data_IF_030522211548
#
_entry.id   IF_030522211548
#
_cell.length_a   1.000
_cell.length_b   1.000
_cell.length_c   1.000
_cell.angle_alpha   90.00
_cell.angle_beta   90.00
_cell.angle_gamma   90.00
#
_symmetry.space_group_name_H-M   'P 1'
#
loop_
_entity.id
_entity.type
_entity.pdbx_description
1 polymer ?
#
# COMPACT_ATOMS: atom_id res chain seq x y z
N UNK A 1 8.95 28.54 -6.60
CA UNK A 1 9.30 30.03 -5.88
C UNK A 1 10.70 29.57 -6.64
N UNK A 2 11.86 30.45 -7.43
CA UNK A 2 12.78 30.33 -7.03
C UNK A 2 13.45 31.17 -5.62
N UNK A 3 13.81 30.24 -4.57
CA UNK A 3 14.05 30.37 -3.15
C UNK A 3 15.07 31.36 -3.48
N UNK A 4 15.01 33.12 -3.60
CA UNK A 4 15.87 33.29 -3.67
C UNK A 4 16.61 33.24 -2.27
N UNK A 5 17.58 32.38 -2.28
CA UNK A 5 18.61 32.48 -0.65
C UNK A 5 19.57 33.03 -1.01
N UNK A 6 20.18 34.17 -0.02
CA UNK A 6 21.16 34.68 -0.49
C UNK A 6 21.86 34.58 1.14
N UNK A 7 22.52 33.21 1.08
CA UNK A 7 23.68 32.33 1.80
C UNK A 7 24.72 33.41 2.12
N UNK A 8 25.00 34.48 1.61
CA UNK A 8 26.06 35.65 1.48
C UNK A 8 25.73 37.03 1.55
N UNK A 9 24.56 37.59 2.41
CA UNK A 9 24.20 38.73 2.56
C UNK A 9 25.02 39.21 3.79
N UNK A 10 26.13 39.68 3.49
CA UNK A 10 27.00 40.58 4.34
C UNK A 10 26.33 41.58 4.48
N UNK A 11 26.53 42.23 5.75
CA UNK A 11 25.72 44.18 6.03
C UNK A 11 27.45 45.05 5.10
N UNK A 12 27.16 45.60 4.71
CA UNK A 12 28.06 46.45 4.03
C UNK A 12 29.11 47.56 5.51
N UNK A 13 30.19 47.26 5.29
CA UNK A 13 31.13 47.94 6.65
C UNK A 13 30.99 49.71 6.68
N UNK A 14 30.38 49.92 5.19
CA UNK A 14 30.42 51.31 5.12
C UNK A 14 28.57 52.09 5.05
N UNK A 15 28.49 52.72 6.14
CA UNK A 15 27.04 53.44 6.51
C UNK A 15 26.25 54.21 5.10
N UNK A 16 26.05 53.90 4.16
CA UNK A 16 25.20 54.49 3.48
C UNK A 16 25.44 54.00 2.06
N UNK A 17 25.92 52.67 1.42
CA UNK A 17 26.60 52.43 0.13
C UNK A 17 25.70 50.81 -0.03
N UNK A 18 25.76 50.85 -1.25
CA UNK A 18 24.53 49.51 -1.75
C UNK A 18 25.76 48.89 -2.26
N UNK A 19 25.95 47.50 -2.41
CA UNK A 19 26.76 46.18 -2.41
C UNK A 19 25.56 45.26 -3.24
N UNK A 20 26.43 45.20 -4.59
CA UNK A 20 25.46 43.96 -5.12
C UNK A 20 25.46 43.01 -4.30
N UNK A 21 24.14 42.03 -4.41
CA UNK A 21 24.18 40.81 -3.30
C UNK A 21 24.11 39.98 -4.45
N UNK A 22 25.00 38.89 -4.64
CA UNK A 22 24.35 38.11 -5.56
C UNK A 22 23.11 36.90 -5.04
N UNK A 23 22.35 37.07 -5.95
CA UNK A 23 21.56 36.21 -5.38
C UNK A 23 21.26 34.69 -6.26
N UNK A 24 21.38 33.89 -5.73
CA UNK A 24 21.43 32.51 -6.42
C UNK A 24 20.01 32.24 -6.94
N UNK A 25 19.51 31.98 -7.93
CA UNK A 25 18.17 32.29 -8.41
C UNK A 25 18.27 30.98 -8.83
N UNK A 26 17.52 29.71 -7.62
CA UNK A 26 17.15 28.52 -8.03
C UNK A 26 15.84 28.69 -9.02
N UNK A 27 16.02 27.07 -9.18
CA UNK A 27 14.98 26.49 -10.22
C UNK A 27 14.04 25.68 -9.75
N UNK A 28 12.79 25.72 -9.89
CA UNK A 28 11.87 24.94 -9.48
C UNK A 28 11.58 23.78 -10.21
N UNK A 29 11.40 22.44 -9.89
CA UNK A 29 11.71 21.35 -10.89
C UNK A 29 10.34 20.52 -9.92
N UNK A 30 9.36 19.85 -10.80
CA UNK A 30 8.16 19.57 -10.32
C UNK A 30 8.05 17.87 -10.91
N UNK A 31 7.42 16.55 -10.38
CA UNK A 31 6.87 15.59 -10.97
C UNK A 31 5.76 15.38 -10.99
N UNK A 32 5.01 15.04 -11.71
CA UNK A 32 3.75 14.32 -11.34
C UNK A 32 3.25 13.30 -12.71
N UNK A 33 2.98 11.84 -11.06
CA UNK A 33 2.65 10.32 -12.10
C UNK A 33 1.13 10.71 -12.28
N UNK A 34 0.98 10.39 -13.48
CA UNK A 34 -0.35 10.06 -13.72
C UNK A 34 -0.46 8.20 -13.72
N UNK A 35 -0.39 7.26 -12.94
CA UNK A 35 -1.11 6.03 -12.92
C UNK A 35 -2.02 5.45 -13.14
N UNK A 36 -2.41 4.04 -13.24
CA UNK A 36 -3.69 3.56 -13.46
C UNK A 36 -4.51 4.07 -15.09
N UNK A 37 -3.77 4.74 -15.68
CA UNK A 37 -4.27 5.39 -17.11
C UNK A 37 -4.97 4.60 -17.98
N UNK A 38 -4.93 3.12 -18.06
CA UNK A 38 -5.76 1.76 -18.69
C UNK A 38 -7.04 1.86 -18.39
N UNK A 39 -7.62 2.17 -16.76
CA UNK A 39 -8.99 1.69 -16.34
C UNK A 39 -8.96 2.96 -15.13
N UNK A 40 -10.16 3.90 -15.63
CA UNK A 40 -10.07 4.31 -14.83
C UNK A 40 -11.49 4.49 -13.60
N UNK A 41 -11.44 2.84 -13.72
CA UNK A 41 -12.19 2.27 -12.60
C UNK A 41 -11.56 1.77 -11.61
N UNK A 42 -10.35 1.78 -11.82
CA UNK A 42 -9.34 1.46 -10.53
C UNK A 42 -8.80 2.62 -9.60
N UNK A 43 -9.58 3.00 -8.51
CA UNK A 43 -9.07 4.05 -7.68
C UNK A 43 -8.11 3.90 -7.02
N UNK A 44 -7.88 2.57 -6.73
CA UNK A 44 -6.48 2.49 -6.09
C UNK A 44 -4.86 3.01 -6.72
N UNK A 45 -4.87 2.73 -8.22
CA UNK A 45 -3.74 2.90 -9.01
C UNK A 45 -3.77 4.69 -8.98
N UNK A 46 -4.82 5.14 -8.86
CA UNK A 46 -4.65 6.90 -8.83
C UNK A 46 -3.98 7.72 -7.42
N UNK A 47 -4.33 6.41 -6.31
CA UNK A 47 -3.75 7.19 -4.70
C UNK A 47 -2.60 6.57 -4.68
N UNK A 48 -2.04 5.76 -5.27
CA UNK A 48 -0.69 4.88 -5.65
C UNK A 48 0.68 5.95 -4.85
N UNK A 49 1.04 5.62 -4.15
CA UNK A 49 2.21 5.63 -3.23
C UNK A 49 3.81 5.38 -3.14
N UNK A 50 4.24 5.96 -4.36
CA UNK A 50 5.56 5.73 -4.82
C UNK A 50 6.42 5.80 -4.68
N UNK A 51 7.35 5.03 -3.70
CA UNK A 51 8.79 5.12 -3.66
C UNK A 51 9.90 6.06 -4.02
N UNK A 52 10.30 7.13 -3.87
CA UNK A 52 11.17 8.18 -4.58
C UNK A 52 12.75 8.63 -3.16
N UNK A 53 14.16 8.87 -4.02
CA UNK A 53 14.90 9.54 -3.70
C UNK A 53 15.29 10.69 -4.80
N UNK A 54 15.46 11.89 -4.42
CA UNK A 54 16.47 12.18 -5.47
C UNK A 54 17.84 12.60 -6.05
N UNK A 55 18.09 12.27 -6.76
CA UNK A 55 19.37 12.58 -7.50
C UNK A 55 19.76 13.87 -8.42
N UNK A 56 20.73 14.54 -7.91
CA UNK A 56 21.16 15.45 -8.07
C UNK A 56 22.59 15.93 -8.59
N UNK A 57 22.52 16.14 -10.16
CA UNK A 57 23.87 15.95 -10.58
C UNK A 57 24.54 14.14 -10.35
N UNK A 58 23.54 13.19 -10.62
CA UNK A 58 23.78 11.93 -10.20
C UNK A 58 24.27 11.14 -8.66
N UNK A 59 23.98 12.14 -7.80
CA UNK A 59 24.31 12.16 -6.72
C UNK A 59 22.96 11.78 -5.98
N UNK A 60 22.56 11.04 -4.82
CA UNK A 60 21.72 10.64 -4.02
C UNK A 60 21.52 11.64 -3.11
N UNK A 61 20.45 12.47 -3.19
CA UNK A 61 20.50 13.61 -1.96
C UNK A 61 20.42 13.17 -0.64
N UNK A 62 20.86 13.72 0.50
CA UNK A 62 21.17 13.63 1.53
C UNK A 62 20.16 13.21 2.35
N UNK A 63 19.07 14.36 2.44
CA UNK A 63 18.07 14.03 3.08
C UNK A 63 17.37 12.73 2.67
N UNK A 64 17.55 11.69 1.92
CA UNK A 64 16.92 10.06 1.88
C UNK A 64 17.90 9.21 2.19
N UNK A 65 19.02 9.72 3.30
CA UNK A 65 20.22 8.68 3.47
C UNK A 65 19.64 7.65 4.41
N UNK A 66 18.71 7.54 4.94
CA UNK A 66 17.93 6.70 5.89
C UNK A 66 16.96 5.81 4.96
N UNK A 67 16.12 6.71 4.62
CA UNK A 67 14.60 6.42 4.13
C UNK A 67 14.20 7.01 2.79
N UNK A 68 13.87 5.63 1.96
CA UNK A 68 13.16 6.62 0.81
C UNK A 68 11.45 7.35 0.87
N UNK A 69 11.44 8.60 0.45
CA UNK A 69 10.36 9.29 0.98
C UNK A 69 8.93 8.77 -0.46
N UNK A 70 7.69 9.47 0.12
CA UNK A 70 6.32 9.02 -0.34
C UNK A 70 6.57 9.49 -1.82
N UNK A 71 6.17 9.72 -3.21
CA UNK A 71 5.41 10.21 -4.23
C UNK A 71 3.86 10.43 -4.34
N UNK A 72 2.70 10.60 -3.79
CA UNK A 72 1.49 10.50 -4.66
C UNK A 72 1.32 10.44 -5.99
N UNK A 73 0.83 9.40 -6.21
CA UNK A 73 -0.19 9.68 -7.90
C UNK A 73 -0.48 10.83 -8.04
N UNK A 74 -0.82 11.46 -9.09
CA UNK A 74 -1.93 12.79 -9.54
C UNK A 74 -1.36 13.96 -8.54
N UNK A 75 -0.37 13.64 -7.63
CA UNK A 75 -0.20 15.13 -6.44
C UNK A 75 1.46 15.73 -6.97
N UNK A 76 1.75 16.43 -7.65
CA UNK A 76 2.86 17.01 -7.64
C UNK A 76 3.78 17.14 -6.57
N UNK A 77 4.98 16.70 -6.95
CA UNK A 77 6.12 17.06 -6.34
C UNK A 77 6.65 18.37 -6.33
N UNK A 78 6.54 19.66 -5.51
CA UNK A 78 6.94 20.64 -6.33
C UNK A 78 7.67 21.29 -4.82
N UNK A 79 8.27 20.99 -4.29
CA UNK A 79 9.40 21.71 -3.58
C UNK A 79 10.84 21.32 -3.96
N UNK A 80 11.07 20.83 -4.60
CA UNK A 80 12.32 20.52 -5.65
C UNK A 80 13.27 22.25 -5.84
N UNK A 81 14.09 22.36 -5.61
CA UNK A 81 14.72 23.28 -5.47
C UNK A 81 15.87 23.42 -6.20
N UNK A 82 17.19 23.39 -7.33
CA UNK A 82 17.89 23.42 -8.01
C UNK A 82 18.67 24.46 -8.21
N UNK A 83 19.88 24.65 -8.52
CA UNK A 83 20.56 25.41 -9.25
C UNK A 83 20.57 25.79 -10.60
N UNK A 84 20.13 26.62 -11.60
CA UNK A 84 20.17 26.23 -13.02
C UNK A 84 21.30 25.50 -13.80
N UNK A 85 21.35 24.61 -14.87
CA UNK A 85 22.04 23.63 -14.93
C UNK A 85 22.47 22.40 -13.97
N UNK A 86 22.16 22.39 -13.25
CA UNK A 86 21.71 20.90 -12.16
C UNK A 86 21.00 20.04 -12.60
N UNK A 87 21.46 18.38 -12.87
CA UNK A 87 20.49 18.05 -13.49
C UNK A 87 20.16 17.15 -12.09
N UNK A 88 18.40 17.09 -12.45
CA UNK A 88 17.50 16.78 -11.64
C UNK A 88 16.83 15.32 -12.07
N UNK A 89 16.85 14.00 -11.21
CA UNK A 89 16.40 12.69 -10.94
C UNK A 89 15.56 12.12 -10.37
N UNK A 90 15.09 10.80 -10.33
CA UNK A 90 14.49 10.32 -9.43
C UNK A 90 15.08 8.50 -9.35
N UNK A 91 15.43 8.13 -8.19
CA UNK A 91 15.55 6.63 -8.18
C UNK A 91 14.13 6.56 -7.38
N UNK A 92 13.71 5.45 -8.02
CA UNK A 92 11.84 5.16 -7.69
C UNK A 92 11.93 3.96 -7.30
N UNK A 93 10.82 3.50 -6.73
CA UNK A 93 10.42 2.54 -5.48
C UNK A 93 11.18 1.50 -4.89
N UNK A 94 11.78 0.28 -4.95
CA UNK A 94 12.63 -0.33 -4.50
C UNK A 94 13.83 -0.14 -4.80
N UNK A 95 14.18 0.56 -5.70
CA UNK A 95 15.29 1.03 -6.21
C UNK A 95 15.61 2.68 -5.30
N UNK A 96 14.90 3.24 -4.76
CA UNK A 96 14.84 4.41 -3.89
C UNK A 96 15.56 4.21 -2.35
N UNK A 97 15.37 2.79 -1.94
CA UNK A 97 16.04 2.42 -0.40
C UNK A 97 17.97 2.76 -0.76
N UNK A 98 18.14 3.04 0.39
CA UNK A 98 19.38 4.08 0.24
C UNK A 98 20.48 2.91 -0.09
N UNK A 99 20.39 1.48 0.36
CA UNK A 99 21.36 0.61 -0.16
C UNK A 99 21.47 0.09 -1.65
N UNK A 100 20.42 0.62 -2.24
CA UNK A 100 19.90 -0.08 -3.73
C UNK A 100 19.92 1.38 -5.23
N UNK A 101 19.95 1.78 -5.12
CA UNK A 101 19.95 3.19 -5.84
C UNK A 101 21.09 2.79 -6.50
N UNK A 102 20.59 2.39 -8.13
CA UNK A 102 21.50 2.68 -9.02
C UNK A 102 21.02 2.86 -10.74
N UNK A 103 19.56 3.08 -10.57
CA UNK A 103 19.22 3.23 -11.78
C UNK A 103 18.10 4.56 -11.54
N UNK A 104 18.56 5.88 -11.62
CA UNK A 104 18.31 7.34 -11.46
C UNK A 104 17.67 7.20 -12.87
N UNK A 105 16.07 7.79 -12.76
CA UNK A 105 15.16 7.99 -13.88
C UNK A 105 14.15 9.54 -14.18
N UNK A 106 13.95 9.38 -15.23
CA UNK A 106 13.31 10.61 -15.53
C UNK A 106 13.74 12.21 -15.09
N UNK A 107 15.67 12.48 -16.03
CA UNK A 107 16.19 13.61 -15.77
C UNK A 107 15.77 14.28 -16.55
N UNK A 108 16.05 15.53 -15.87
CA UNK A 108 15.81 16.91 -16.47
C UNK A 108 16.96 17.75 -16.13
N UNK A 109 17.14 18.92 -16.63
CA UNK A 109 18.23 20.09 -16.24
C UNK A 109 17.32 21.18 -17.16
N UNK A 110 17.06 21.87 -15.12
CA UNK A 110 16.30 23.47 -15.63
C UNK A 110 17.49 24.42 -16.02
N UNK A 111 17.12 25.29 -16.57
CA UNK A 111 18.34 26.55 -17.54
C UNK A 111 17.49 27.55 -17.00
N UNK A 112 16.54 28.08 -17.65
CA UNK A 112 15.77 29.59 -17.94
C UNK A 112 14.82 29.73 -17.07
N UNK A 113 13.63 28.14 -17.17
CA UNK A 113 12.32 28.29 -16.09
C UNK A 113 12.62 27.46 -15.46
N UNK A 114 11.52 27.27 -14.70
CA UNK A 114 11.18 26.17 -13.75
C UNK A 114 10.99 25.20 -14.73
N UNK A 115 10.58 23.81 -14.19
CA UNK A 115 10.40 22.59 -14.77
C UNK A 115 9.04 22.09 -14.67
N UNK A 116 8.42 21.40 -15.41
CA UNK A 116 7.16 20.59 -14.55
C UNK A 116 7.42 19.37 -15.77
N UNK A 117 7.11 17.83 -14.99
CA UNK A 117 7.82 16.68 -15.65
C UNK A 117 6.57 15.71 -15.07
N UNK A 118 5.55 15.71 -16.35
CA UNK A 118 4.29 14.64 -16.16
C UNK A 118 4.81 13.40 -16.77
N UNK A 119 4.62 12.50 -15.77
CA UNK A 119 5.05 10.95 -16.40
C UNK A 119 3.90 10.61 -16.46
N UNK A 120 3.80 9.44 -17.64
CA UNK A 120 2.37 8.76 -17.89
C UNK A 120 2.26 7.67 -17.57
N UNK A 121 1.48 6.81 -16.87
CA UNK A 121 1.92 4.87 -16.91
C UNK A 121 1.19 4.65 -18.41
N UNK A 122 2.14 3.54 -18.63
CA UNK A 122 1.37 2.84 -19.94
C UNK A 122 1.42 1.49 -20.06
N UNK A 123 0.49 0.64 -20.25
CA UNK A 123 0.73 -0.62 -20.43
C UNK A 123 1.11 -1.39 -21.99
N UNK A 124 2.01 -2.67 -21.96
CA UNK A 124 2.58 -2.94 -23.09
C UNK A 124 3.81 -2.91 -23.03
N UNK A 125 4.48 -3.78 -23.65
CA UNK A 125 5.98 -4.01 -23.98
C UNK A 125 6.82 -3.14 -24.87
N UNK A 126 7.26 -1.82 -24.00
CA UNK A 126 6.71 -0.40 -24.79
C UNK A 126 8.58 0.01 -24.44
N UNK A 127 9.31 -0.92 -23.79
CA UNK A 127 10.70 -1.09 -23.70
C UNK A 127 10.99 0.21 -22.73
N UNK A 128 12.15 0.87 -22.38
CA UNK A 128 12.52 1.53 -21.03
C UNK A 128 12.96 3.14 -21.31
N UNK A 129 12.44 4.05 -22.37
CA UNK A 129 13.18 4.73 -22.62
C UNK A 129 12.35 5.82 -21.56
N UNK A 130 13.11 6.54 -20.60
CA UNK A 130 12.82 7.30 -19.38
C UNK A 130 13.08 8.50 -19.67
N UNK A 131 13.44 9.09 -20.41
CA UNK A 131 14.00 10.45 -21.13
C UNK A 131 13.03 11.59 -21.54
N UNK A 132 12.45 12.62 -20.50
CA UNK A 132 11.41 13.65 -21.06
C UNK A 132 11.83 14.15 -21.83
N UNK A 133 10.85 14.63 -22.65
CA UNK A 133 10.21 15.15 -23.83
C UNK A 133 10.27 16.72 -23.51
N UNK A 134 10.24 17.55 -24.11
CA UNK A 134 9.62 19.14 -23.58
C UNK A 134 8.40 18.92 -24.79
N UNK A 135 7.34 19.12 -24.34
CA UNK A 135 6.51 19.44 -25.02
C UNK A 135 5.96 20.73 -25.44
N UNK A 136 6.63 21.76 -24.28
CA UNK A 136 6.25 23.49 -24.77
C UNK A 136 6.37 24.32 -23.46
N UNK A 137 6.74 25.37 -23.57
CA UNK A 137 6.61 26.36 -21.86
C UNK A 137 4.98 26.98 -22.03
N UNK A 138 4.85 26.91 -20.74
CA UNK A 138 3.71 27.60 -20.32
C UNK A 138 3.80 28.89 -19.49
N UNK A 139 2.79 30.11 -19.45
CA UNK A 139 2.77 31.17 -18.27
C UNK A 139 1.97 30.27 -17.43
N UNK A 140 2.44 30.50 -16.01
CA UNK A 140 1.97 30.56 -14.88
C UNK A 140 1.28 31.99 -13.81
N UNK A 141 0.14 32.71 -13.48
CA UNK A 141 0.38 33.22 -12.81
C UNK A 141 -0.11 32.52 -11.43
N UNK A 142 0.71 32.74 -10.13
CA UNK A 142 0.48 32.59 -8.81
C UNK A 142 -0.69 33.61 -8.50
N UNK A 143 -0.67 33.13 -6.86
CA UNK A 143 -2.32 33.64 -6.41
C UNK A 143 -1.80 34.84 -6.07
N UNK A 144 -0.49 35.37 -6.24
CA UNK A 144 -0.29 36.68 -5.78
C UNK A 144 0.02 38.04 -7.11
N UNK A 145 -0.45 37.55 -8.36
CA UNK A 145 -0.72 37.84 -9.81
C UNK A 145 0.65 37.86 -10.50
N UNK A 146 2.05 37.26 -9.86
CA UNK A 146 3.02 37.16 -10.75
C UNK A 146 3.16 36.01 -11.80
N UNK A 147 3.61 36.05 -12.79
CA UNK A 147 3.84 35.37 -14.10
C UNK A 147 5.09 34.93 -14.08
N UNK A 148 4.98 33.72 -14.34
CA UNK A 148 6.25 32.58 -14.27
C UNK A 148 6.24 32.09 -15.67
N UNK A 149 7.10 31.52 -16.29
CA UNK A 149 7.01 30.47 -17.73
C UNK A 149 7.64 28.84 -16.74
N UNK A 150 7.08 27.85 -17.56
CA UNK A 150 7.29 26.62 -16.84
C UNK A 150 7.49 26.10 -18.22
N UNK A 151 8.65 25.04 -18.25
CA UNK A 151 8.95 24.03 -19.53
C UNK A 151 8.01 23.18 -19.06
N UNK A 152 7.62 22.21 -19.45
CA UNK A 152 6.63 21.40 -19.74
C UNK A 152 7.34 19.83 -20.47
N UNK A 153 7.85 19.43 -19.59
CA UNK A 153 8.16 17.81 -20.33
C UNK A 153 7.64 16.58 -19.51
N UNK A 154 6.76 15.76 -20.75
CA UNK A 154 6.80 14.24 -20.67
C UNK A 154 7.46 12.86 -20.74
N UNK A 155 6.85 12.27 -19.81
CA UNK A 155 7.67 11.15 -20.01
C UNK A 155 6.70 9.65 -19.81
N UNK A 156 7.01 8.86 -20.16
CA UNK A 156 6.30 7.02 -20.24
C UNK A 156 6.60 6.62 -18.99
N UNK A 157 6.01 6.22 -17.88
CA UNK A 157 6.36 4.77 -17.36
C UNK A 157 5.88 3.49 -17.50
N UNK A 158 7.00 2.70 -18.16
CA UNK A 158 6.47 1.22 -18.58
C UNK A 158 6.62 0.15 -17.69
N UNK A 159 6.12 -1.00 -18.03
CA UNK A 159 6.90 -2.08 -17.24
C UNK A 159 8.44 -2.43 -17.38
N UNK A 160 8.87 -2.29 -18.30
CA UNK A 160 10.42 -2.19 -18.29
C UNK A 160 11.03 -1.04 -17.31
N UNK A 161 10.24 0.13 -17.52
CA UNK A 161 11.33 1.04 -16.62
C UNK A 161 10.60 0.70 -15.24
N UNK A 162 9.57 0.40 -14.91
CA UNK A 162 9.36 -0.65 -13.24
C UNK A 162 10.55 -1.69 -13.12
N UNK A 163 10.11 -2.54 -14.49
CA UNK A 163 11.59 -3.53 -13.89
C UNK A 163 13.07 -2.90 -13.59
N UNK A 164 13.69 -2.02 -14.11
CA UNK A 164 14.42 -1.02 -14.04
C UNK A 164 14.78 -0.73 -12.81
N UNK A 165 14.08 -0.03 -11.94
CA UNK A 165 13.68 0.75 -10.81
C UNK A 165 12.82 0.00 -9.53
N UNK A 166 13.13 -1.41 -9.84
CA UNK A 166 12.37 -2.78 -9.29
C UNK A 166 14.41 -2.98 -8.84
N UNK A 167 14.52 -3.30 -7.86
CA UNK A 167 15.17 -3.79 -7.12
C UNK A 167 15.52 -5.31 -7.53
N UNK A 168 16.41 -6.18 -7.74
CA UNK A 168 16.49 -7.48 -7.86
C UNK A 168 17.71 -7.94 -6.74
N UNK A 169 17.22 -8.42 -6.38
CA UNK A 169 17.85 -9.03 -4.67
C UNK A 169 18.88 -10.08 -5.34
N UNK A 170 20.11 -10.02 -4.90
CA UNK A 170 21.37 -10.95 -5.07
C UNK A 170 21.36 -11.66 -4.16
N UNK A 171 22.19 -12.87 -4.44
CA UNK A 171 22.51 -14.05 -3.26
C UNK A 171 23.12 -13.79 -2.34
N UNK A 172 23.94 -12.56 -2.18
CA UNK A 172 24.65 -12.31 -1.47
C UNK A 172 23.45 -11.43 -0.25
N UNK A 173 22.97 -10.37 -0.79
CA UNK A 173 21.71 -9.93 -0.51
C UNK A 173 20.74 -11.01 0.53
N UNK A 174 20.20 -11.87 0.10
CA UNK A 174 19.68 -12.90 0.75
C UNK A 174 20.25 -13.59 1.57
N UNK A 175 21.69 -13.84 1.35
CA UNK A 175 21.99 -14.91 2.22
C UNK A 175 22.61 -13.41 3.83
N UNK A 176 22.26 -11.98 3.34
CA UNK A 176 23.07 -11.03 4.46
C UNK A 176 22.07 -10.31 5.53
N UNK A 177 20.31 -11.17 4.66
CA UNK A 177 18.97 -10.54 5.38
C UNK A 177 18.46 -12.29 5.90
N UNK A 178 18.62 -12.74 5.60
CA UNK A 178 17.92 -14.09 6.12
C UNK A 178 18.94 -14.03 7.95
N UNK A 179 17.69 -14.42 8.51
CA UNK A 179 18.60 -14.41 10.06
C UNK A 179 19.71 -16.13 10.43
N UNK A 180 20.65 -15.80 10.95
CA UNK A 180 21.70 -16.58 11.29
C UNK A 180 20.80 -17.93 11.48
N UNK A 181 20.45 -17.84 12.50
CA UNK A 181 19.28 -19.19 13.12
C UNK A 181 18.97 -19.76 11.74
N UNK A 182 18.22 -19.41 11.03
CA UNK A 182 17.34 -20.09 10.12
C UNK A 182 17.77 -21.08 9.51
N UNK A 183 16.83 -22.22 9.66
CA UNK A 183 17.08 -23.82 9.70
C UNK A 183 17.78 -24.33 8.10
N UNK A 184 19.00 -25.04 8.18
CA UNK A 184 19.75 -24.72 6.39
C UNK A 184 19.09 -25.69 5.61
N UNK A 185 18.12 -26.29 5.29
CA UNK A 185 16.87 -26.29 4.26
C UNK A 185 16.28 -25.73 3.75
N UNK A 186 15.47 -24.82 4.88
CA UNK A 186 14.91 -23.79 4.92
C UNK A 186 15.82 -22.62 4.02
N UNK A 187 16.74 -22.28 4.05
CA UNK A 187 17.74 -21.22 3.80
C UNK A 187 18.15 -21.48 2.43
N UNK A 188 18.69 -23.10 2.39
CA UNK A 188 19.11 -23.35 1.03
C UNK A 188 17.86 -23.49 -0.28
N UNK A 189 16.80 -23.53 0.35
CA UNK A 189 15.83 -23.40 -0.78
C UNK A 189 15.54 -21.27 -0.82
N UNK A 190 15.44 -20.91 -0.20
CA UNK A 190 14.88 -19.46 -0.24
C UNK A 190 16.35 -18.83 -1.02
N UNK A 191 17.96 -19.22 -0.74
CA UNK A 191 18.75 -18.98 -1.73
C UNK A 191 18.90 -19.41 -3.19
N UNK A 192 18.34 -20.62 -3.46
CA UNK A 192 17.61 -21.29 -4.70
C UNK A 192 17.24 -20.18 -5.80
N UNK A 193 16.36 -19.04 -5.04
CA UNK A 193 15.33 -18.60 -5.44
C UNK A 193 16.71 -17.38 -6.36
N UNK A 194 17.38 -17.11 -5.56
CA UNK A 194 18.39 -15.94 -5.43
C UNK A 194 19.83 -16.04 -6.73
N UNK A 195 20.09 -17.07 -6.76
CA UNK A 195 20.97 -17.69 -7.37
C UNK A 195 21.14 -18.25 -9.08
N UNK A 196 19.62 -18.31 -9.39
CA UNK A 196 19.31 -18.75 -10.43
C UNK A 196 19.00 -20.24 -10.96
N UNK A 197 19.28 -21.42 -9.50
CA UNK A 197 19.13 -22.64 -10.09
C UNK A 197 17.69 -22.94 -10.30
N UNK A 198 16.87 -22.66 -9.18
CA UNK A 198 15.45 -22.76 -9.34
C UNK A 198 14.93 -22.73 -11.15
N UNK A 199 14.25 -24.15 -11.18
CA UNK A 199 13.39 -24.09 -12.50
C UNK A 199 12.01 -24.63 -12.19
N UNK A 200 10.75 -24.07 -11.90
CA UNK A 200 9.30 -24.74 -11.82
C UNK A 200 9.22 -24.67 -10.09
N UNK A 201 8.93 -25.83 -9.44
CA UNK A 201 8.44 -25.74 -8.37
C UNK A 201 9.82 -25.86 -7.76
N UNK A 202 9.38 -25.31 -6.12
CA UNK A 202 10.38 -25.13 -5.46
C UNK A 202 9.82 -26.44 -4.10
N UNK A 203 11.22 -27.25 -4.08
CA UNK A 203 10.49 -27.98 -3.21
C UNK A 203 11.45 -27.78 -1.70
N UNK A 204 10.48 -28.35 -0.76
CA UNK A 204 11.34 -28.08 0.52
C UNK A 204 11.46 -29.08 1.34
N UNK A 205 12.40 -29.81 2.07
CA UNK A 205 12.64 -30.67 2.69
C UNK A 205 13.60 -30.53 4.48
N UNK A 206 12.70 -29.94 5.05
CA UNK A 206 12.88 -29.83 6.43
C UNK A 206 12.28 -30.25 7.59
N UNK A 207 12.74 -30.04 8.86
CA UNK A 207 12.03 -30.34 10.12
C UNK A 207 11.00 -29.36 10.47
N UNK A 208 9.92 -29.32 10.77
CA UNK A 208 8.76 -28.93 11.35
C UNK A 208 8.89 -28.56 12.90
N UNK A 209 8.50 -27.85 13.36
CA UNK A 209 8.47 -27.13 14.90
C UNK A 209 9.00 -28.51 16.07
N UNK A 210 8.01 -29.81 15.33
CA UNK A 210 8.35 -30.33 16.37
C UNK A 210 9.39 -31.48 15.67
N UNK A 211 10.49 -31.18 15.27
CA UNK A 211 11.63 -31.70 14.32
C UNK A 211 11.26 -32.90 13.75
N UNK A 212 9.99 -32.73 13.14
CA UNK A 212 9.36 -33.79 12.19
C UNK A 212 9.71 -34.06 10.41
N UNK A 213 10.47 -34.49 10.08
CA UNK A 213 10.87 -34.07 8.77
C UNK A 213 9.37 -34.02 7.36
N UNK A 214 9.26 -32.96 7.15
CA UNK A 214 8.25 -32.40 6.31
C UNK A 214 8.68 -32.05 4.76
N UNK A 215 7.94 -32.17 3.88
CA UNK A 215 8.05 -32.17 2.40
C UNK A 215 6.73 -30.96 2.01
N UNK A 216 7.65 -29.64 1.89
CA UNK A 216 6.30 -28.68 1.30
C UNK A 216 6.90 -28.46 -0.13
N UNK A 217 5.96 -27.93 -0.93
CA UNK A 217 6.37 -27.83 -2.53
C UNK A 217 5.30 -26.51 -2.87
N UNK A 218 5.87 -25.38 -3.22
CA UNK A 218 5.56 -23.86 -3.60
C UNK A 218 5.28 -23.86 -5.32
N UNK A 219 4.33 -23.92 -5.61
CA UNK A 219 4.04 -23.96 -6.98
C UNK A 219 3.83 -22.39 -7.23
N UNK A 220 4.32 -21.87 -8.02
CA UNK A 220 4.83 -20.20 -8.59
C UNK A 220 3.57 -20.10 -9.79
N UNK A 221 2.47 -19.36 -9.32
CA UNK A 221 1.45 -18.27 -10.16
C UNK A 221 1.45 -16.68 -10.89
N UNK A 222 1.23 -16.71 -11.76
CA UNK A 222 0.98 -15.18 -11.66
C UNK A 222 1.73 -14.28 -12.37
N UNK A 223 2.72 -14.47 -13.51
CA UNK A 223 3.57 -13.93 -14.28
C UNK A 223 2.69 -13.02 -15.27
N UNK A 224 1.53 -13.16 -15.38
CA UNK A 224 0.68 -12.52 -16.64
C UNK A 224 1.44 -10.82 -16.60
N UNK A 225 1.39 -9.94 -15.59
CA UNK A 225 1.35 -8.97 -15.17
C UNK A 225 2.75 -8.47 -16.30
N UNK A 226 3.89 -9.00 -15.17
CA UNK A 226 5.49 -8.73 -16.12
C UNK A 226 5.25 -8.97 -17.51
N UNK A 227 4.98 -10.41 -17.54
CA UNK A 227 5.41 -10.95 -19.02
C UNK A 227 3.97 -9.94 -19.83
N UNK A 228 3.46 -9.40 -19.89
CA UNK A 228 2.34 -8.67 -20.95
C UNK A 228 3.29 -7.33 -20.77
N UNK A 229 4.07 -6.96 -20.11
CA UNK A 229 4.49 -5.40 -20.07
C UNK A 229 5.68 -5.34 -19.74
N UNK A 230 6.55 -6.21 -19.90
CA UNK A 230 8.26 -6.40 -20.01
C UNK A 230 8.48 -7.17 -20.99
N UNK A 231 9.77 -6.44 -21.84
CA UNK A 231 10.16 -8.03 -23.11
C UNK A 231 11.36 -8.91 -22.33
N UNK A 232 11.05 -10.00 -22.78
CA UNK A 232 11.80 -11.24 -21.93
C UNK A 232 11.74 -11.36 -20.75
N UNK A 233 10.85 -11.40 -20.13
CA UNK A 233 10.21 -11.67 -18.82
C UNK A 233 10.84 -12.80 -18.55
N UNK A 234 11.18 -13.27 -18.14
CA UNK A 234 11.78 -14.87 -17.08
C UNK A 234 11.00 -14.76 -15.47
N UNK A 235 10.29 -15.69 -15.13
CA UNK A 235 9.36 -15.62 -13.74
C UNK A 235 11.23 -16.13 -12.81
N UNK A 236 11.96 -16.90 -13.27
CA UNK A 236 12.34 -17.01 -12.17
C UNK A 236 13.86 -16.69 -11.88
N UNK A 237 14.11 -15.84 -12.88
CA UNK A 237 15.04 -15.22 -13.12
C UNK A 237 15.37 -13.77 -12.73
N UNK A 238 14.02 -13.59 -12.82
CA UNK A 238 13.51 -12.21 -13.04
C UNK A 238 12.24 -11.52 -11.71
N UNK A 239 11.62 -12.36 -11.67
CA UNK A 239 10.32 -11.89 -11.21
C UNK A 239 10.58 -12.64 -9.24
N UNK A 240 10.53 -13.57 -9.60
CA UNK A 240 11.28 -14.26 -7.69
C UNK A 240 12.27 -13.28 -7.52
N UNK A 241 13.00 -13.48 -7.75
CA UNK A 241 13.94 -12.73 -7.39
C UNK A 241 14.02 -11.08 -6.96
N UNK A 242 13.06 -10.88 -7.16
CA UNK A 242 12.49 -9.19 -6.55
C UNK A 242 11.65 -9.12 -5.74
N UNK A 243 11.06 -10.72 -5.40
CA UNK A 243 10.41 -10.42 -3.89
C UNK A 243 11.62 -10.69 -3.02
N UNK A 244 11.32 -9.59 -1.78
CA UNK A 244 11.93 -9.80 -0.64
C UNK A 244 12.47 -10.90 -0.20
N UNK A 245 14.03 -11.29 0.35
CA UNK A 245 14.17 -12.60 0.85
C UNK A 245 13.28 -12.90 2.32
N UNK A 246 13.13 -12.06 3.30
CA UNK A 246 12.16 -12.22 4.11
C UNK A 246 10.79 -12.54 4.13
N UNK A 247 9.79 -12.51 2.61
CA UNK A 247 8.23 -12.49 2.16
C UNK A 247 8.42 -14.12 2.22
N UNK A 248 9.76 -15.16 1.69
CA UNK A 248 10.02 -16.37 1.16
C UNK A 248 10.16 -17.08 2.48
N UNK A 249 10.90 -16.59 3.25
CA UNK A 249 11.62 -16.81 4.11
C UNK A 249 9.91 -17.17 5.14
N UNK A 250 9.41 -16.58 5.65
CA UNK A 250 8.33 -16.40 6.33
C UNK A 250 7.39 -17.42 5.38
N UNK A 251 6.87 -17.55 4.54
CA UNK A 251 5.96 -18.22 3.63
C UNK A 251 6.47 -19.70 4.12
N UNK A 252 7.58 -20.29 3.30
CA UNK A 252 8.38 -21.60 3.60
C UNK A 252 8.07 -22.07 5.50
N UNK A 253 8.90 -21.10 6.09
CA UNK A 253 8.83 -21.00 7.73
C UNK A 253 7.22 -21.85 7.86
N UNK A 254 6.37 -20.66 8.02
CA UNK A 254 4.63 -20.60 7.99
C UNK A 254 4.42 -22.12 7.55
N UNK A 255 4.68 -22.46 5.89
CA UNK A 255 3.94 -23.45 5.88
C UNK A 255 4.65 -24.94 6.61
N UNK A 256 6.22 -25.07 6.79
CA UNK A 256 6.61 -26.39 7.65
C UNK A 256 5.78 -26.18 8.81
N UNK A 257 5.60 -25.08 9.82
CA UNK A 257 4.87 -25.38 10.87
C UNK A 257 3.80 -25.42 11.15
N UNK A 258 2.90 -25.30 10.02
CA UNK A 258 1.90 -25.36 10.12
C UNK A 258 1.38 -26.94 9.59
N UNK A 259 2.56 -27.76 8.96
CA UNK A 259 2.03 -28.76 8.65
C UNK A 259 1.36 -29.17 7.22
N UNK A 260 1.88 -27.88 5.88
CA UNK A 260 1.30 -27.66 4.67
C UNK A 260 2.18 -28.34 4.07
N UNK A 261 1.84 -28.78 2.78
CA UNK A 261 2.23 -29.70 1.88
C UNK A 261 2.69 -29.17 0.67
N UNK A 262 1.29 -28.37 0.56
CA UNK A 262 1.77 -27.66 -1.06
C UNK A 262 1.15 -26.10 -0.34
N UNK A 263 1.54 -25.21 -1.29
CA UNK A 263 1.42 -23.91 -1.24
C UNK A 263 1.52 -23.27 -2.57
N UNK A 264 0.37 -22.51 -3.76
CA UNK A 264 0.22 -22.12 -4.17
C UNK A 264 0.53 -20.32 -4.00
N UNK A 265 1.37 -20.07 -4.44
CA UNK A 265 1.42 -18.12 -5.25
C UNK A 265 0.79 -18.05 -5.81
N UNK A 266 -0.23 -16.81 -5.69
CA UNK A 266 -1.17 -16.30 -6.95
C UNK A 266 -0.30 -14.94 -7.41
N UNK A 267 0.34 -14.32 -6.46
CA UNK A 267 1.11 -13.37 -6.92
C UNK A 267 2.38 -12.85 -6.29
N UNK A 268 3.60 -12.42 -6.43
CA UNK A 268 4.47 -11.81 -5.99
C UNK A 268 5.10 -10.33 -6.58
N UNK A 269 6.21 -10.09 -7.25
CA UNK A 269 6.61 -9.18 -7.68
C UNK A 269 5.15 -8.39 -8.92
N UNK A 270 4.85 -7.39 -8.78
CA UNK A 270 3.95 -7.17 -10.15
C UNK A 270 4.03 -5.31 -10.21
N UNK A 271 4.80 -5.18 -11.97
CA UNK A 271 5.37 -3.62 -12.17
C UNK A 271 3.97 -2.87 -12.01
N UNK A 272 2.83 -3.16 -12.46
CA UNK A 272 2.10 -2.05 -13.19
C UNK A 272 0.74 -2.40 -12.66
N UNK A 273 0.49 -3.45 -11.86
CA UNK A 273 -0.79 -3.61 -11.13
C UNK A 273 -0.98 -4.39 -9.79
N UNK A 274 -1.92 -3.21 -9.00
CA UNK A 274 -1.68 -3.92 -7.62
C UNK A 274 -1.24 -2.46 -6.27
N UNK A 275 -1.52 -3.69 -5.13
CA UNK A 275 -0.64 -2.36 -3.95
C UNK A 275 0.22 -1.83 -4.60
N UNK A 276 1.39 -1.12 -3.90
CA UNK A 276 2.73 -0.50 -3.86
C UNK A 276 3.71 -1.62 -3.35
N UNK A 277 3.73 -2.49 -2.55
CA UNK A 277 3.64 -3.64 -1.89
C UNK A 277 4.16 -4.20 -2.50
N UNK A 278 3.73 -4.82 -3.42
CA UNK A 278 3.61 -5.89 -4.57
C UNK A 278 4.60 -5.31 -5.35
N UNK A 279 4.29 -3.90 -6.13
CA UNK A 279 5.37 -3.74 -6.70
C UNK A 279 6.59 -3.08 -6.52
N UNK A 280 7.07 -2.93 -4.80
CA UNK A 280 8.37 -2.78 -4.51
C UNK A 280 9.00 -3.95 -3.90
N UNK A 281 8.10 -5.59 -4.38
CA UNK A 281 8.09 -6.81 -4.14
C UNK A 281 8.66 -7.17 -2.54
N UNK A 282 7.48 -6.17 -1.77
CA UNK A 282 7.72 -6.35 -0.27
C UNK A 282 6.34 -7.87 -0.18
N UNK A 283 5.89 -7.70 -1.18
CA UNK A 283 4.72 -8.49 -0.76
C UNK A 283 4.77 -9.86 -1.71
N UNK A 284 3.46 -10.96 -0.96
CA UNK A 284 2.93 -12.01 -1.66
C UNK A 284 1.66 -12.67 -1.47
N UNK A 285 1.09 -13.14 -2.62
CA UNK A 285 -0.47 -13.45 -2.36
C UNK A 285 -0.69 -15.10 -2.72
N UNK A 286 -0.86 -15.76 -2.09
CA UNK A 286 -1.10 -16.93 -1.38
C UNK A 286 -2.99 -17.15 -1.96
N UNK A 287 -3.60 -17.76 -3.00
CA UNK A 287 -4.15 -18.73 -3.17
C UNK A 287 -4.63 -20.08 -2.98
N UNK A 288 -3.85 -21.11 -2.32
CA UNK A 288 -3.70 -22.41 -1.90
C UNK A 288 -3.24 -22.88 -1.12
N UNK A 289 -3.64 -23.20 0.24
CA UNK A 289 -2.70 -24.12 1.04
C UNK A 289 -3.75 -25.46 0.90
N UNK A 290 -2.60 -26.86 0.43
CA UNK A 290 -3.04 -28.15 0.23
C UNK A 290 -4.28 -27.92 -0.50
N UNK A 291 -5.37 -28.77 -0.13
CA UNK A 291 -6.76 -28.68 -1.06
C UNK A 291 -7.46 -27.48 -0.52
N UNK A 292 -7.13 -26.39 0.22
CA UNK A 292 -7.94 -25.11 0.95
C UNK A 292 -7.44 -24.12 -0.09
N UNK A 293 -8.29 -23.85 -1.14
CA UNK A 293 -8.71 -22.69 -1.71
C UNK A 293 -9.08 -21.51 -0.70
N UNK A 294 -8.36 -20.78 -0.77
CA UNK A 294 -8.50 -19.26 0.10
C UNK A 294 -9.56 -18.45 -0.59
N UNK A 295 -11.06 -18.59 -0.31
CA UNK A 295 -11.88 -17.85 -0.88
C UNK A 295 -13.36 -17.66 0.08
N UNK A 296 -13.83 -16.64 0.37
CA UNK A 296 -15.10 -16.12 1.33
C UNK A 296 -15.76 -15.17 0.25
N UNK A 297 -15.72 -15.01 -0.87
CA UNK A 297 -16.13 -14.16 -1.88
C UNK A 297 -17.67 -14.27 -1.35
N UNK A 298 -18.02 -15.68 -1.74
CA UNK A 298 -19.89 -15.93 -1.82
C UNK A 298 -20.75 -15.45 -0.52
N UNK A 299 -20.07 -14.83 0.80
CA UNK A 299 -20.54 -13.90 1.82
C UNK A 299 -21.51 -12.64 0.88
N UNK A 300 -21.10 -12.62 -0.29
CA UNK A 300 -21.50 -11.33 -0.70
C UNK A 300 -21.78 -11.70 -2.16
N UNK A 301 -21.88 -12.88 -2.65
CA UNK A 301 -22.13 -12.85 -3.98
C UNK A 301 -21.26 -13.35 -4.79
N UNK A 302 -20.06 -13.35 -4.34
CA UNK A 302 -18.85 -14.10 -5.40
C UNK A 302 -19.38 -15.06 -6.23
N UNK A 303 -17.93 -15.55 -6.98
CA UNK A 303 -18.23 -16.54 -8.00
C UNK A 303 -17.85 -17.48 -7.80
N UNK A 304 -16.95 -18.03 -6.41
CA UNK A 304 -17.26 -19.57 -6.77
C UNK A 304 -17.23 -19.58 -5.03
N UNK A 305 -18.38 -20.64 -4.79
CA UNK A 305 -18.47 -21.55 -3.51
C UNK A 305 -18.03 -22.55 -3.07
N UNK A 306 -16.93 -22.20 -1.91
CA UNK A 306 -16.25 -23.12 -1.36
C UNK A 306 -17.02 -23.74 0.24
N UNK A 307 -16.51 -25.23 0.35
CA UNK A 307 -16.97 -25.70 1.45
C UNK A 307 -16.26 -25.39 3.16
N UNK A 308 -15.75 -23.98 3.22
CA UNK A 308 -15.59 -23.19 4.21
C UNK A 308 -16.14 -21.97 4.25
N UNK A 309 -17.24 -21.54 3.49
CA UNK A 309 -18.24 -20.35 4.31
C UNK A 309 -19.89 -21.74 4.01
N UNK A 310 -20.78 -21.90 5.25
CA UNK A 310 -21.51 -22.45 4.97
C UNK A 310 -22.82 -22.00 4.74
N UNK A 311 -24.40 -22.85 4.37
CA UNK A 311 -25.52 -21.64 4.26
C UNK A 311 -25.50 -21.03 5.59
N UNK A 312 -25.00 -21.81 6.34
CA UNK A 312 -25.16 -20.98 8.04
C UNK A 312 -24.83 -19.59 8.39
N UNK A 313 -23.66 -19.75 8.10
CA UNK A 313 -22.70 -18.32 8.03
C UNK A 313 -22.98 -17.63 7.09
N UNK A 314 -23.31 -17.92 5.90
CA UNK A 314 -24.11 -16.74 4.93
C UNK A 314 -25.28 -16.14 4.93
N UNK A 315 -26.29 -16.39 6.28
CA UNK A 315 -27.47 -16.20 6.71
C UNK A 315 -27.30 -15.60 7.68
N UNK A 316 -26.30 -15.79 8.69
CA UNK A 316 -25.65 -15.48 10.22
C UNK A 316 -25.04 -14.27 9.78
N UNK A 317 -24.28 -13.81 8.22
CA UNK A 317 -23.83 -12.74 8.06
C UNK A 317 -24.62 -11.70 7.64
N UNK A 318 -25.48 -12.04 7.17
CA UNK A 318 -26.79 -10.92 6.42
C UNK A 318 -27.76 -10.50 7.45
N UNK A 319 -27.96 -11.63 8.97
CA UNK A 319 -28.38 -11.29 10.03
C UNK A 319 -27.26 -9.72 10.82
N UNK A 320 -26.34 -10.46 10.56
CA UNK A 320 -25.26 -9.46 11.15
C UNK A 320 -25.78 -7.94 10.06
N UNK A 321 -25.38 -8.10 9.25
CA UNK A 321 -25.52 -6.68 8.77
C UNK A 321 -27.22 -6.03 8.57
N UNK A 322 -27.85 -6.35 8.76
CA UNK A 322 -28.97 -6.23 9.09
C UNK A 322 -28.99 -5.47 10.45
N UNK A 323 -28.31 -6.16 11.49
CA UNK A 323 -28.27 -5.26 13.05
C UNK A 323 -26.93 -4.20 12.86
N UNK A 324 -26.16 -4.37 11.79
CA UNK A 324 -25.20 -3.27 11.57
C UNK A 324 -26.10 -2.11 11.15
N UNK A 325 -26.60 -2.06 10.37
CA UNK A 325 -27.38 -0.89 9.97
C UNK A 325 -28.82 -0.55 10.71
N UNK A 326 -29.43 -1.45 11.59
CA UNK A 326 -30.26 -0.82 12.63
C UNK A 326 -29.23 -0.14 13.69
N UNK A 327 -28.22 -0.65 14.21
CA UNK A 327 -27.80 0.57 14.94
C UNK A 327 -27.51 2.31 14.72
N UNK A 328 -26.57 2.07 13.12
CA UNK A 328 -26.28 2.78 12.50
C UNK A 328 -28.01 3.89 12.18
N UNK A 329 -28.78 3.29 12.00
CA UNK A 329 -29.96 4.20 12.04
C UNK A 329 -30.77 4.59 12.90
N UNK A 330 -30.37 3.73 13.98
CA UNK A 330 -30.65 4.63 15.56
C UNK A 330 -29.71 5.58 16.31
N UNK A 331 -28.41 5.55 15.75
CA UNK A 331 -27.36 6.21 16.20
C UNK A 331 -27.96 7.69 15.16
N UNK A 332 -28.08 7.50 13.84
CA UNK A 332 -28.60 9.03 13.48
C UNK A 332 -29.86 9.37 13.64
N UNK A 333 -30.89 8.99 14.02
CA UNK A 333 -32.23 8.88 14.92
C UNK A 333 -31.65 10.20 16.11
N UNK A 334 -31.06 9.33 16.94
CA UNK A 334 -30.50 9.89 17.95
C UNK A 334 -29.74 11.34 17.81
N UNK A 335 -29.18 11.04 17.49
CA UNK A 335 -28.06 12.08 16.62
C UNK A 335 -28.88 13.42 16.24
N UNK A 336 -29.77 13.25 15.35
CA UNK A 336 -30.84 14.10 14.77
C UNK A 336 -31.44 15.04 16.03
N UNK A 337 -31.79 14.28 16.92
CA UNK A 337 -33.07 14.67 18.34
C UNK A 337 -31.88 15.12 19.20
N UNK A 338 -30.50 15.02 19.30
CA UNK A 338 -29.60 16.15 20.10
C UNK A 338 -29.65 17.65 19.27
N UNK A 339 -29.63 16.98 17.91
CA UNK A 339 -29.49 18.47 17.13
C UNK A 339 -30.59 19.49 17.08
N UNK A 340 -31.77 18.81 17.54
CA UNK A 340 -32.85 19.55 17.61
C UNK A 340 -33.12 19.76 18.97
N UNK A 341 -32.53 19.28 20.08
CA UNK A 341 -32.80 19.76 21.58
C UNK A 341 -31.75 20.54 22.18
N UNK A 342 -30.36 20.95 20.74
CA UNK A 342 -29.62 22.11 21.14
C UNK A 342 -29.99 23.08 20.30
N UNK A 343 -30.66 22.79 19.18
CA UNK A 343 -31.24 24.50 18.67
C UNK A 343 -32.88 24.50 19.86
N UNK A 344 -33.41 23.90 19.96
CA UNK A 344 -34.10 24.09 20.99
C UNK A 344 -33.56 24.79 22.21
N UNK A 345 -32.58 24.63 22.95
CA UNK A 345 -31.75 25.21 23.65
C UNK A 345 -31.40 26.65 23.54
N UNK A 346 -30.88 26.63 22.53
CA UNK A 346 -30.68 27.81 22.02
C UNK A 346 -31.56 28.92 21.49
N UNK A 347 -33.07 28.05 21.52
CA UNK A 347 -34.20 29.19 21.08
C UNK A 347 -34.54 29.88 22.49
N UNK A 348 -34.74 28.77 23.46
CA UNK A 348 -34.71 29.59 24.74
C UNK A 348 -33.95 30.43 25.27
N UNK A 349 -32.40 30.40 25.00
CA UNK A 349 -31.88 31.39 25.45
C UNK A 349 -32.23 32.72 24.30
N UNK A 350 -32.56 32.65 23.45
CA UNK A 350 -32.21 33.93 22.42
C UNK A 350 -33.79 34.44 22.60
N UNK A 351 -34.64 33.70 22.51
CA UNK A 351 -36.75 34.08 22.54
C UNK A 351 -37.48 32.94 23.37
N UNK A 352 -37.19 33.19 24.82
CA UNK A 352 -37.89 32.21 25.43
C UNK A 352 -39.52 31.86 25.50
N UNK A 353 -40.02 32.72 24.74
CA UNK A 353 -41.53 32.92 24.31
C UNK A 353 -41.87 32.64 23.29
N UNK A 354 -40.86 31.86 22.65
CA UNK A 354 -41.27 31.93 20.82
C UNK A 354 -41.13 29.95 20.75
N UNK A 355 -40.15 29.47 22.27
CA UNK A 355 -40.48 28.04 22.69
C UNK A 355 -41.44 27.12 23.10
N UNK A 356 -41.92 26.11 21.98
CA UNK A 356 -43.43 25.84 22.27
C UNK A 356 -43.21 24.02 23.69
N UNK A 357 -43.51 24.40 24.96
CA UNK A 357 -43.26 23.73 25.71
C UNK A 357 -43.78 21.80 25.27
N UNK A 358 -44.79 22.03 24.56
CA UNK A 358 -45.01 20.39 24.20
C UNK A 358 -43.93 19.96 23.10
N UNK A 359 -44.00 20.45 22.12
CA UNK A 359 -42.54 20.07 21.20
C UNK A 359 -41.39 19.67 22.23
N UNK A 360 -40.90 20.74 23.38
CA UNK A 360 -39.85 20.02 24.36
C UNK A 360 -40.47 18.76 25.05
N UNK A 361 -41.50 18.60 25.47
CA UNK A 361 -41.87 17.47 26.08
C UNK A 361 -41.59 16.31 25.06
N UNK A 362 -42.39 16.13 23.90
CA UNK A 362 -42.50 15.25 23.19
C UNK A 362 -40.76 15.08 23.01
N UNK A 363 -39.74 15.90 22.58
CA UNK A 363 -38.63 15.66 22.17
C UNK A 363 -38.12 15.14 23.04
N UNK A 364 -38.07 15.17 24.48
CA UNK A 364 -37.60 14.27 25.40
C UNK A 364 -37.49 13.20 25.66
N UNK A 365 -39.39 12.42 25.47
CA UNK A 365 -39.53 12.08 25.41
C UNK A 365 -38.96 10.79 24.11
N UNK A 366 -39.09 11.19 22.96
CA UNK A 366 -38.42 11.36 21.62
C UNK A 366 -36.68 10.53 21.85
N UNK A 367 -36.15 11.08 22.61
CA UNK A 367 -34.76 10.96 23.05
C UNK A 367 -34.58 10.18 23.89
N UNK A 368 -35.37 9.97 24.89
CA UNK A 368 -35.79 8.68 25.68
C UNK A 368 -35.85 7.38 25.28
N UNK A 369 -36.76 7.29 24.22
CA UNK A 369 -37.60 6.55 23.37
C UNK A 369 -35.73 5.63 22.31
N UNK A 370 -35.23 7.17 21.22
CA UNK A 370 -33.98 6.84 20.54
C UNK A 370 -32.74 6.28 21.35
N UNK A 371 -32.63 6.50 22.96
CA UNK A 371 -31.42 5.98 23.97
C UNK A 371 -31.67 4.67 24.08
N UNK A 372 -33.44 4.11 24.40
CA UNK A 372 -33.68 2.75 24.22
C UNK A 372 -33.36 1.65 23.23
N UNK A 373 -33.98 1.98 22.08
CA UNK A 373 -33.95 1.58 20.55
C UNK A 373 -32.38 1.20 20.29
N UNK A 374 -31.75 2.57 20.64
CA UNK A 374 -29.98 2.45 20.15
C UNK A 374 -29.65 1.31 21.38
N UNK A 375 -29.92 1.30 22.56
CA UNK A 375 -29.58 0.26 23.32
C UNK A 375 -30.08 -1.50 22.87
N UNK A 376 -30.97 -1.33 22.72
CA UNK A 376 -31.79 -2.80 21.75
C UNK A 376 -30.92 -2.91 20.72
N UNK A 377 -30.40 -2.01 19.70
CA UNK A 377 -30.24 -2.54 18.82
C UNK A 377 -28.53 -3.07 18.78
N UNK A 378 -27.79 -2.45 20.01
CA UNK A 378 -26.76 -2.44 19.88
C UNK A 378 -26.51 -3.99 20.47
N UNK A 379 -27.72 -4.23 21.45
CA UNK A 379 -27.41 -5.86 21.98
C UNK A 379 -28.15 -7.05 20.98
N UNK A 380 -28.75 -6.22 19.94
CA UNK A 380 -29.17 -7.26 18.72
C UNK A 380 -28.02 -7.74 18.23
N UNK A 381 -27.15 -6.22 17.60
CA UNK A 381 -25.55 -6.15 16.90
C UNK A 381 -25.12 -7.31 18.09
N UNK A 382 -24.83 -7.29 19.27
CA UNK A 382 -23.72 -8.33 19.87
C UNK A 382 -24.15 -9.56 19.28
N UNK A 383 -25.29 -9.76 19.96
CA UNK A 383 -26.06 -11.59 19.39
C UNK A 383 -25.62 -11.67 18.00
N UNK A 384 -26.07 -10.89 17.30
CA UNK A 384 -25.60 -11.03 15.84
C UNK A 384 -24.24 -11.59 15.53
N UNK A 385 -23.43 -10.68 15.69
CA UNK A 385 -21.54 -10.60 15.75
C UNK A 385 -21.13 -11.88 16.59
N UNK A 386 -21.75 -12.11 18.02
CA UNK A 386 -21.38 -13.39 18.17
C UNK A 386 -21.51 -14.38 17.41
N UNK A 387 -22.89 -14.84 17.08
CA UNK A 387 -23.58 -15.93 16.57
C UNK A 387 -22.70 -15.99 15.05
N UNK A 388 -22.64 -14.79 14.43
CA UNK A 388 -21.65 -15.12 13.12
C UNK A 388 -19.77 -15.59 13.21
N UNK A 389 -19.50 -14.90 14.46
CA UNK A 389 -18.13 -14.75 14.50
C UNK A 389 -18.11 -16.85 14.94
N UNK A 390 -18.86 -17.24 15.89
CA UNK A 390 -19.12 -18.29 16.37
C UNK A 390 -18.58 -19.60 14.90
N UNK A 391 -19.95 -18.97 14.23
CA UNK A 391 -20.05 -20.02 12.66
C UNK A 391 -18.71 -20.05 11.89
N UNK A 392 -18.27 -18.58 11.79
CA UNK A 392 -16.88 -18.51 10.65
C UNK A 392 -15.80 -19.68 11.52
N UNK A 393 -15.47 -19.49 12.64
CA UNK A 393 -14.57 -19.56 13.32
C UNK A 393 -14.48 -21.39 13.66
N UNK A 394 -15.94 -21.82 13.81
CA UNK A 394 -16.16 -23.39 13.06
C UNK A 394 -15.34 -23.71 11.56
N UNK A 395 -16.04 -22.72 10.73
CA UNK A 395 -15.45 -22.96 9.37
C UNK A 395 -13.91 -22.37 8.51
N UNK A 396 -13.67 -22.25 9.74
CA UNK A 396 -12.33 -21.66 9.20
C UNK A 396 -11.32 -23.10 8.99
N UNK A 397 -10.35 -23.02 8.70
CA UNK A 397 -9.57 -24.29 8.52
C UNK A 397 -8.68 -24.08 9.39
N UNK A 398 -8.33 -25.31 10.12
CA UNK A 398 -7.18 -25.43 10.73
C UNK A 398 -5.50 -25.17 10.12
N UNK A 399 -5.71 -25.32 9.00
CA UNK A 399 -3.89 -25.47 8.69
C UNK A 399 -4.30 -23.79 7.90
N UNK A 400 -4.95 -23.23 7.78
CA UNK A 400 -5.09 -21.27 7.31
C UNK A 400 -5.21 -20.81 8.52
N UNK A 401 -5.44 -21.15 10.09
CA UNK A 401 -5.69 -20.69 11.16
C UNK A 401 -3.77 -20.69 11.68
N UNK A 402 -3.13 -22.29 11.50
CA UNK A 402 -2.11 -22.02 11.73
C UNK A 402 -0.99 -21.29 11.16
N UNK A 403 -1.49 -21.53 9.72
CA UNK A 403 -0.90 -20.76 8.65
C UNK A 403 -0.44 -19.26 9.01
N UNK A 404 -1.67 -18.56 9.29
CA UNK A 404 -2.00 -17.05 9.70
C UNK A 404 -0.85 -16.59 11.01
N UNK A 405 -1.76 -17.74 12.08
CA UNK A 405 -0.34 -17.57 13.48
C UNK A 405 0.94 -17.63 13.17
N UNK A 406 1.54 -18.48 12.52
CA UNK A 406 2.78 -18.66 12.01
C UNK A 406 3.43 -17.49 11.60
N UNK A 407 2.47 -16.44 10.42
CA UNK A 407 3.31 -15.50 9.78
C UNK A 407 3.24 -14.51 10.52
N UNK A 408 2.01 -13.82 11.37
CA UNK A 408 1.94 -13.15 12.38
C UNK A 408 2.95 -13.03 13.43
N UNK A 409 3.73 -14.67 13.74
CA UNK A 409 4.95 -14.66 14.49
C UNK A 409 5.80 -13.74 14.29
N UNK A 410 5.77 -14.20 12.80
CA UNK A 410 7.61 -13.38 11.57
C UNK A 410 7.54 -11.97 11.98
N UNK A 411 8.69 -11.62 13.17
CA UNK A 411 9.11 -10.37 13.17
C UNK A 411 9.30 -9.75 11.76
N UNK A 412 9.19 -10.27 10.81
CA UNK A 412 10.27 -10.29 9.44
C UNK A 412 8.31 -9.68 8.45
N UNK A 413 7.78 -10.00 8.98
CA UNK A 413 5.68 -9.56 8.87
C UNK A 413 5.08 -8.61 9.45
N UNK A 414 4.55 -7.58 7.85
CA UNK A 414 4.06 -6.78 9.08
C UNK A 414 2.99 -6.89 8.94
N UNK A 415 2.13 -7.05 7.75
CA UNK A 415 0.50 -7.17 7.46
C UNK A 415 0.69 -8.68 7.06
N UNK A 416 -1.17 -9.01 7.30
CA UNK A 416 -1.28 -10.32 7.20
C UNK A 416 -2.77 -9.89 6.58
N UNK A 417 -3.22 -10.28 5.17
CA UNK A 417 -4.59 -10.02 4.86
C UNK A 417 -5.25 -10.84 4.49
N UNK A 418 -6.14 -11.76 4.74
CA UNK A 418 -6.76 -13.14 4.48
C UNK A 418 -8.73 -12.70 4.46
N UNK A 419 -9.07 -13.95 3.85
CA UNK A 419 -10.63 -14.04 3.45
C UNK A 419 -11.37 -14.01 5.07
N UNK A 420 -10.91 -14.30 5.61
CA UNK A 420 -11.49 -14.52 7.43
C UNK A 420 -10.75 -13.31 8.07
N UNK A 421 -9.87 -13.09 8.25
CA UNK A 421 -8.87 -11.55 9.11
C UNK A 421 -7.75 -10.41 8.01
N UNK A 422 -8.22 -9.41 8.71
CA UNK A 422 -7.47 -8.48 8.43
C UNK A 422 -6.61 -8.07 9.41
N UNK A 423 -5.13 -8.28 9.26
CA UNK A 423 -3.66 -8.03 10.35
C UNK A 423 -3.34 -6.55 9.64
N UNK A 424 -3.34 -5.22 9.76
CA UNK A 424 -3.04 -4.05 9.18
C UNK A 424 -1.53 -3.95 9.74
N UNK A 425 -1.04 -4.53 10.88
CA UNK A 425 0.46 -4.29 11.67
C UNK A 425 0.29 -5.56 12.88
N UNK A 426 1.13 -7.10 11.96
CA UNK A 426 1.24 -7.49 12.98
C UNK A 426 2.10 -7.69 14.54
N UNK A 427 2.92 -6.83 13.91
CA UNK A 427 3.43 -6.13 15.04
C UNK A 427 3.31 -5.39 16.56
N UNK A 428 2.45 -4.48 16.21
CA UNK A 428 1.80 -4.15 17.10
C UNK A 428 0.73 -4.94 18.74
N UNK A 429 0.64 -6.32 18.65
CA UNK A 429 0.09 -7.39 19.01
C UNK A 429 -1.84 -7.09 19.60
N UNK A 430 -2.34 -6.03 18.80
CA UNK A 430 -3.73 -6.00 18.23
C UNK A 430 -4.11 -7.05 17.67
N UNK A 431 -5.16 -7.61 17.75
CA UNK A 431 -5.86 -8.47 17.42
C UNK A 431 -6.12 -8.29 16.10
N UNK A 432 -5.84 -9.44 15.15
CA UNK A 432 -6.70 -9.25 13.36
C UNK A 432 -7.77 -8.89 13.71
N UNK A 433 -8.54 -8.37 12.78
CA UNK A 433 -10.38 -8.22 12.53
C UNK A 433 -10.91 -8.89 11.77
N UNK A 434 -11.97 -9.25 11.72
CA UNK A 434 -12.42 -10.39 10.75
C UNK A 434 -12.66 -9.32 9.07
N UNK A 435 -12.47 -9.94 8.11
CA UNK A 435 -12.54 -9.57 7.34
C UNK A 435 -14.60 -9.78 7.18
N UNK A 436 -15.08 -8.67 6.97
CA UNK A 436 -16.16 -8.22 6.71
C UNK A 436 -16.97 -7.99 4.71
N UNK A 437 -15.55 -7.83 4.29
CA UNK A 437 -16.16 -7.21 2.43
C UNK A 437 -16.74 -6.31 2.29
N UNK A 438 -16.47 -5.20 3.27
CA UNK A 438 -16.65 -3.68 3.14
C UNK A 438 -16.05 -2.62 2.44
N UNK A 439 -14.70 -2.48 2.65
CA UNK A 439 -13.89 -1.76 2.35
C UNK A 439 -13.64 -2.30 1.10
N UNK A 440 -12.46 -1.37 0.19
CA UNK A 440 -11.87 -1.86 -1.07
C UNK A 440 -10.65 -2.93 -0.72
N UNK A 441 -10.06 -2.54 0.66
CA UNK A 441 -8.92 -3.75 0.64
C UNK A 441 -9.53 -5.04 1.14
N UNK A 442 -10.48 -5.05 2.05
CA UNK A 442 -11.35 -6.41 2.50
C UNK A 442 -11.99 -7.30 1.41
N UNK A 443 -12.18 -6.40 0.53
CA UNK A 443 -12.74 -6.85 -0.73
C UNK A 443 -11.92 -7.52 -1.76
N UNK A 444 -10.79 -6.82 -1.81
CA UNK A 444 -9.57 -7.58 -2.78
C UNK A 444 -9.19 -8.99 -1.78
N UNK A 445 -8.92 -8.64 -0.76
CA UNK A 445 -8.29 -9.57 0.42
C UNK A 445 -9.07 -10.88 0.34
N UNK A 446 -10.52 -10.71 -0.39
CA UNK A 446 -11.52 -11.85 -0.10
C UNK A 446 -10.99 -13.25 -0.79
N UNK A 447 -10.55 -13.61 -1.17
CA UNK A 447 -10.04 -14.56 -2.23
C UNK A 447 -8.55 -14.90 -2.49
N UNK A 448 -7.80 -14.34 -1.37
CA UNK A 448 -6.57 -15.34 -1.31
C UNK A 448 -6.16 -13.93 0.10
N UNK A 449 -4.63 -15.40 0.30
CA UNK A 449 -4.20 -14.40 1.81
C UNK A 449 -2.44 -13.70 1.12
N UNK A 450 -3.06 -12.45 1.54
CA UNK A 450 -1.91 -11.35 1.39
C UNK A 450 -0.98 -11.52 2.71
N UNK A 451 0.42 -11.60 2.07
CA UNK A 451 2.07 -11.39 3.21
C UNK A 451 2.52 -10.09 2.55
N UNK A 452 2.99 -8.94 3.68
CA UNK A 452 3.75 -8.14 3.04
C UNK A 452 4.95 -7.74 4.78
N UNK A 453 5.92 -7.90 4.01
CA UNK A 453 6.98 -7.89 4.46
C UNK A 453 8.20 -6.38 5.35
N UNK A 454 8.29 -6.18 6.30
CA UNK A 454 8.79 -4.96 7.08
C UNK A 454 10.43 -4.68 6.21
N UNK A 455 10.66 -3.77 5.65
CA UNK A 455 11.70 -2.93 5.25
C UNK A 455 11.84 -1.24 5.73
N UNK A 456 12.46 -1.03 6.77
CA UNK A 456 12.93 0.06 7.11
C UNK A 456 12.94 1.38 6.61
N UNK A 457 13.41 0.75 5.10
CA UNK A 457 14.26 1.63 4.43
C UNK A 457 13.71 2.10 3.24
N UNK A 458 12.09 1.40 3.61
CA UNK A 458 11.03 1.74 2.31
C UNK A 458 9.46 2.30 2.76
N UNK A 459 8.81 3.21 2.55
CA UNK A 459 7.18 3.41 3.03
C UNK A 459 6.66 1.92 2.26
N UNK A 460 5.70 1.64 3.75
CA UNK A 460 5.06 0.35 3.40
C UNK A 460 3.79 0.81 3.32
N UNK A 461 3.17 1.93 3.75
CA UNK A 461 1.83 2.46 3.21
C UNK A 461 1.69 3.86 2.56
#
# INVERSE_FOLDING_TARGET
MAREQSNTATTNAQKGSCVDCPVSVTRRVSYRFETGLWDPHIPSERTLNIPYALAIDGKADKAFSKKAAVLKAYVAKDDIFVEPGQTVALYLNSDAAPANRKHPVFAVTPKEHDIEVVIKERRGQLGSDDTPKLKGTKEITDARGNKRKVDVYEATLTGDIWFKVSYKYTLDDAKRLMPPETVAEIRAAVLSIFDGSLKGELTVNAPNDQGVMQKTILTFQNADNPVQNIANFDMYRDGLPRVHPHAWLALIDAALKSGIKKVITTSGWRPMYGSISHRTGLSLDVGYLDNVLLNRQELRGGRQDVKWVSDAEKQLFKEKELADKAVKAAEDKRDSLIKEQNNLNRLKKSNPGKVDPLRERALENELTDSIKNLEAANQAKVTADNAWNKERDLHEPTIVKSFRTSLSQCKCVSQVFDPWFMDDNTRDQVPSKPNLQISSNEKLHSHHLHITVYDPSLPTK
#
